data_IF_041907394017
#
_entry.id   IF_041907394017
#
_cell.length_a   1.000
_cell.length_b   1.000
_cell.length_c   1.000
_cell.angle_alpha   90.00
_cell.angle_beta   90.00
_cell.angle_gamma   90.00
#
_symmetry.space_group_name_H-M   'P 1'
#
loop_
_entity.id
_entity.type
_entity.pdbx_description
1 polymer ?
#
# COMPACT_ATOMS: atom_id res chain seq x y z
N UNK A 1 16.97 -32.75 -18.11
CA UNK A 1 16.85 -31.12 -17.22
C UNK A 1 16.04 -31.80 -16.11
N UNK A 2 16.35 -31.77 -15.10
CA UNK A 2 15.78 -32.05 -13.83
C UNK A 2 14.72 -29.94 -13.76
N UNK A 3 13.92 -29.84 -13.94
CA UNK A 3 12.90 -29.00 -13.55
C UNK A 3 12.73 -29.18 -12.08
N UNK A 4 14.15 -28.03 -11.37
CA UNK A 4 13.65 -27.22 -10.14
C UNK A 4 12.21 -26.95 -10.10
N UNK A 5 11.33 -27.57 -9.23
CA UNK A 5 10.27 -27.32 -8.82
C UNK A 5 10.57 -26.26 -8.11
N UNK A 6 10.29 -24.53 -8.79
CA UNK A 6 10.40 -23.57 -8.15
C UNK A 6 9.27 -23.56 -7.24
N UNK A 7 9.95 -23.68 -5.34
CA UNK A 7 9.25 -23.65 -4.26
C UNK A 7 8.85 -21.81 -3.62
N UNK A 8 7.52 -21.98 -4.57
CA UNK A 8 7.06 -20.34 -4.56
C UNK A 8 6.83 -20.07 -2.98
N UNK A 9 7.92 -20.07 -2.25
CA UNK A 9 7.74 -19.78 -1.34
C UNK A 9 7.56 -17.83 -0.85
N UNK A 10 7.14 -17.49 0.41
CA UNK A 10 6.69 -16.13 0.47
C UNK A 10 8.52 -15.56 0.63
N UNK A 11 8.52 -14.57 -0.10
CA UNK A 11 9.51 -14.26 0.72
C UNK A 11 10.17 -13.13 2.18
N UNK A 12 10.95 -13.04 2.67
CA UNK A 12 10.84 -12.63 4.01
C UNK A 12 10.19 -11.59 4.35
N UNK A 13 9.90 -10.33 3.33
CA UNK A 13 9.34 -9.22 3.33
C UNK A 13 7.45 -9.80 3.00
N UNK A 14 7.36 -10.47 2.28
CA UNK A 14 5.91 -10.69 2.09
C UNK A 14 5.69 -11.28 3.42
N UNK A 15 6.02 -12.54 4.02
CA UNK A 15 6.18 -13.18 4.95
C UNK A 15 6.04 -11.69 6.31
N UNK A 16 6.98 -11.09 6.52
CA UNK A 16 6.84 -10.46 7.44
C UNK A 16 5.31 -9.95 7.85
N UNK A 17 5.06 -8.89 6.51
CA UNK A 17 3.81 -8.34 5.87
C UNK A 17 2.64 -9.09 6.16
N UNK A 18 2.20 -10.51 5.99
CA UNK A 18 1.37 -11.43 6.30
C UNK A 18 1.40 -11.66 7.76
N UNK A 19 2.85 -12.06 8.84
CA UNK A 19 2.69 -12.08 9.68
C UNK A 19 2.06 -10.98 10.76
N UNK A 20 2.40 -9.66 10.23
CA UNK A 20 2.09 -8.54 11.37
C UNK A 20 0.53 -8.40 11.19
N UNK A 21 0.03 -8.05 9.82
CA UNK A 21 -0.97 -8.07 9.86
C UNK A 21 -2.00 -9.22 10.54
N UNK A 22 -1.91 -11.00 10.74
CA UNK A 22 -2.69 -11.74 11.38
C UNK A 22 -2.05 -11.07 13.09
N UNK A 23 -1.18 -10.81 13.09
CA UNK A 23 -0.77 -10.66 15.04
C UNK A 23 -1.60 -9.09 15.26
N UNK A 24 -1.79 -8.31 14.43
CA UNK A 24 -2.58 -7.07 14.45
C UNK A 24 -4.20 -7.04 14.30
N UNK A 25 -4.47 -7.74 13.37
CA UNK A 25 -5.75 -7.81 12.96
C UNK A 25 -5.83 -6.82 11.90
N UNK A 26 -4.77 -5.80 11.88
CA UNK A 26 -4.84 -4.82 10.37
C UNK A 26 -4.47 -5.41 9.43
N UNK A 27 -5.38 -4.95 8.50
CA UNK A 27 -5.16 -5.10 6.97
C UNK A 27 -4.07 -3.62 6.33
N UNK A 28 -3.89 -3.76 5.66
CA UNK A 28 -3.47 -3.16 4.51
C UNK A 28 -4.00 -2.97 3.38
N UNK A 29 -4.65 -2.27 2.85
CA UNK A 29 -5.51 -2.47 1.54
C UNK A 29 -5.18 -1.67 0.37
N UNK A 30 -4.88 -2.13 -0.89
CA UNK A 30 -5.09 -1.63 -1.99
C UNK A 30 -6.40 -1.38 -2.86
N UNK A 31 -6.88 -0.15 -3.08
CA UNK A 31 -8.44 -0.22 -3.99
C UNK A 31 -7.74 0.75 -5.36
N UNK A 32 -8.53 0.09 -6.69
CA UNK A 32 -8.89 0.80 -7.59
C UNK A 32 -10.40 1.03 -7.91
N UNK A 33 -10.78 2.30 -7.85
CA UNK A 33 -12.00 2.60 -8.20
C UNK A 33 -12.00 3.71 -9.90
N UNK A 34 -12.93 2.61 -10.65
CA UNK A 34 -13.23 3.84 -12.24
C UNK A 34 -14.42 3.71 -12.21
N UNK A 35 -14.27 4.87 -12.76
CA UNK A 35 -15.72 5.70 -13.41
C UNK A 35 -16.20 5.77 -14.69
N UNK A 36 -16.93 5.20 -15.09
CA UNK A 36 -17.74 5.31 -16.32
C UNK A 36 -18.61 6.37 -16.51
N UNK A 37 -19.04 7.10 -17.68
CA UNK A 37 -19.91 7.84 -17.99
C UNK A 37 -21.17 7.20 -18.33
N UNK A 38 -21.21 5.74 -18.62
CA UNK A 38 -21.86 4.79 -19.24
C UNK A 38 -22.12 3.65 -18.40
N UNK A 39 -23.18 2.59 -18.90
CA UNK A 39 -23.17 1.67 -18.56
C UNK A 39 -21.95 0.29 -18.66
N UNK A 40 -21.87 0.09 -17.61
CA UNK A 40 -20.42 -1.21 -17.39
C UNK A 40 -20.54 -2.22 -18.72
N UNK A 41 -19.79 -2.32 -19.51
CA UNK A 41 -19.70 -3.42 -20.68
C UNK A 41 -19.61 -4.84 -19.34
N UNK A 42 -20.24 -5.72 -19.15
CA UNK A 42 -20.69 -6.79 -18.28
C UNK A 42 -19.64 -7.75 -19.06
N UNK A 43 -19.88 -7.95 -20.34
CA UNK A 43 -18.85 -9.35 -20.82
C UNK A 43 -17.41 -8.91 -20.50
N UNK A 44 -16.98 -7.08 -20.35
CA UNK A 44 -15.53 -7.22 -20.62
C UNK A 44 -14.95 -7.43 -19.20
N UNK A 45 -15.87 -6.79 -18.53
CA UNK A 45 -15.52 -7.43 -17.33
C UNK A 45 -15.33 -8.18 -16.58
N UNK A 46 -16.67 -9.52 -16.92
CA UNK A 46 -16.37 -10.77 -16.40
C UNK A 46 -15.03 -11.48 -16.86
N UNK A 47 -14.82 -11.34 -18.35
CA UNK A 47 -13.56 -11.60 -18.93
C UNK A 47 -12.36 -11.19 -18.09
N UNK A 48 -12.36 -9.73 -17.65
CA UNK A 48 -11.51 -9.39 -16.58
C UNK A 48 -11.14 -9.91 -15.52
N UNK A 49 -12.54 -10.12 -14.59
CA UNK A 49 -12.71 -10.77 -13.44
C UNK A 49 -12.06 -12.12 -13.72
N UNK A 50 -12.27 -13.65 -14.56
CA UNK A 50 -11.57 -14.27 -14.84
C UNK A 50 -9.99 -14.15 -14.96
N UNK A 51 -9.11 -13.62 -15.65
CA UNK A 51 -8.44 -13.12 -16.01
C UNK A 51 -7.48 -12.45 -15.09
N UNK A 52 -8.50 -11.68 -13.82
CA UNK A 52 -7.44 -10.86 -12.83
C UNK A 52 -6.98 -12.69 -12.08
N UNK A 53 -8.22 -13.53 -11.63
CA UNK A 53 -8.16 -14.38 -11.00
C UNK A 53 -7.02 -15.65 -11.12
N UNK A 54 -7.20 -15.83 -12.48
CA UNK A 54 -6.07 -16.39 -13.06
C UNK A 54 -4.45 -16.16 -13.05
N UNK A 55 -3.80 -14.86 -12.66
CA UNK A 55 -2.98 -14.06 -12.07
C UNK A 55 -2.24 -14.02 -11.24
N UNK A 56 -1.38 -13.47 -10.84
CA UNK A 56 -0.58 -12.76 -9.40
C UNK A 56 -1.75 -12.31 -8.42
N UNK A 57 -2.86 -11.78 -9.25
CA UNK A 57 -4.01 -10.94 -8.29
C UNK A 57 -4.64 -12.37 -7.77
N UNK A 58 -4.56 -13.99 -7.95
CA UNK A 58 -5.55 -14.45 -7.74
C UNK A 58 -5.00 -15.74 -6.51
N UNK A 59 -3.28 -15.14 -6.54
CA UNK A 59 -2.48 -16.75 -5.49
C UNK A 59 -3.14 -16.17 -4.12
N UNK A 60 -2.96 -16.91 -3.47
CA UNK A 60 -3.59 -17.45 -1.85
C UNK A 60 -2.14 -17.86 -1.55
N UNK A 61 -2.02 -17.31 0.19
CA UNK A 61 -0.94 -17.86 0.95
C UNK A 61 -1.12 -19.30 1.79
N UNK A 62 -0.71 -20.48 1.36
CA UNK A 62 -0.86 -21.80 2.33
C UNK A 62 0.60 -21.60 3.28
N UNK A 63 -0.17 -21.86 4.80
CA UNK A 63 0.64 -21.72 5.67
C UNK A 63 1.79 -22.99 5.94
N UNK A 64 2.95 -23.36 6.30
CA UNK A 64 3.42 -24.36 6.53
C UNK A 64 2.89 -24.72 8.08
N UNK A 65 2.94 -26.50 8.15
CA UNK A 65 2.60 -26.83 9.25
C UNK A 65 3.58 -27.09 10.35
N UNK A 66 4.58 -26.58 10.47
CA UNK A 66 6.02 -25.79 11.22
C UNK A 66 5.67 -24.85 11.45
N UNK A 67 6.06 -24.48 12.49
CA UNK A 67 5.64 -23.06 13.38
C UNK A 67 6.70 -22.21 13.18
N UNK A 68 7.49 -22.27 12.63
CA UNK A 68 8.63 -21.34 12.15
C UNK A 68 8.88 -21.88 11.03
N UNK A 69 8.02 -22.76 9.95
CA UNK A 69 8.05 -23.23 8.37
C UNK A 69 7.19 -21.49 7.81
N UNK A 70 8.26 -21.03 6.62
CA UNK A 70 7.59 -20.00 5.31
C UNK A 70 6.76 -20.36 4.90
N UNK A 71 5.85 -20.12 4.55
CA UNK A 71 4.10 -20.01 4.03
C UNK A 71 4.84 -20.03 2.33
N UNK A 72 4.03 -20.71 1.93
CA UNK A 72 4.10 -20.89 -0.10
C UNK A 72 2.84 -19.98 -0.37
N UNK A 73 3.28 -19.28 -1.35
CA UNK A 73 1.74 -19.06 -2.88
C UNK A 73 1.26 -20.02 -3.00
N UNK A 74 -0.28 -20.48 -3.58
CA UNK A 74 -1.05 -21.47 -4.24
C UNK A 74 -1.47 -20.76 -4.81
N UNK A 75 -2.38 -21.50 -6.10
CA UNK A 75 -3.38 -20.91 -6.46
C UNK A 75 -4.90 -20.77 -5.56
N UNK A 76 -5.43 -20.13 -6.27
CA UNK A 76 -7.20 -19.88 -5.42
C UNK A 76 -7.53 -21.52 -4.86
N UNK A 77 -8.25 -22.01 -4.13
CA UNK A 77 -8.67 -23.21 -4.00
C UNK A 77 -10.43 -22.88 -4.48
N UNK A 78 -10.81 -22.18 -4.66
CA UNK A 78 -12.29 -21.91 -5.10
C UNK A 78 -12.45 -21.30 -5.54
N UNK A 79 -13.60 -20.90 -6.80
CA UNK A 79 -14.04 -19.87 -8.14
C UNK A 79 -13.62 -18.59 -7.47
N UNK A 80 -12.95 -18.16 -8.12
CA UNK A 80 -12.68 -16.11 -7.36
C UNK A 80 -14.50 -15.87 -7.07
N UNK A 81 -14.23 -15.05 -5.93
CA UNK A 81 -15.54 -14.12 -5.32
C UNK A 81 -16.31 -13.47 -6.23
N UNK A 82 -17.73 -14.17 -6.36
CA UNK A 82 -18.03 -13.54 -7.82
C UNK A 82 -18.85 -12.10 -7.91
N UNK A 83 -18.42 -11.55 -9.22
CA UNK A 83 -18.16 -10.03 -9.05
C UNK A 83 -20.14 -9.54 -8.29
N UNK A 84 -19.46 -8.73 -7.50
CA UNK A 84 -20.99 -8.21 -6.43
C UNK A 84 -21.34 -7.15 -7.62
N UNK A 85 -22.53 -7.17 -7.90
CA UNK A 85 -23.31 -5.79 -8.48
C UNK A 85 -24.43 -5.45 -7.55
N UNK A 86 -24.33 -4.11 -6.92
CA UNK A 86 -25.05 -3.52 -6.26
C UNK A 86 -26.61 -3.00 -7.11
N UNK A 87 -27.99 -3.28 -6.78
CA UNK A 87 -29.12 -3.19 -7.71
C UNK A 87 -29.52 -1.75 -7.64
N UNK A 88 -29.35 -0.99 -6.69
CA UNK A 88 -30.08 0.21 -6.01
C UNK A 88 -28.74 1.49 -6.60
N UNK A 89 -28.92 2.15 -7.57
CA UNK A 89 -28.08 3.24 -7.69
C UNK A 89 -28.32 4.04 -6.67
N UNK A 90 -26.60 4.65 -6.52
CA UNK A 90 -26.16 5.88 -5.02
C UNK A 90 -25.77 6.96 -6.04
N UNK A 91 -26.31 8.35 -5.49
CA UNK A 91 -25.61 9.37 -5.75
C UNK A 91 -24.82 10.04 -6.60
N UNK A 92 -24.20 10.26 -6.64
CA UNK A 92 -22.25 10.41 -7.51
C UNK A 92 -21.67 11.39 -6.13
N UNK A 93 -22.57 11.99 -5.41
CA UNK A 93 -21.25 12.69 -4.64
C UNK A 93 -20.76 11.68 -3.16
N UNK A 94 -21.56 10.51 -3.10
CA UNK A 94 -21.57 9.45 -2.15
C UNK A 94 -20.44 7.91 -2.54
N UNK A 95 -19.68 8.51 -4.01
CA UNK A 95 -19.08 7.62 -4.72
C UNK A 95 -17.80 7.03 -3.53
N UNK A 96 -17.16 8.31 -2.94
CA UNK A 96 -15.98 8.08 -2.35
C UNK A 96 -16.75 7.24 -1.15
N UNK A 97 -18.11 7.21 0.00
CA UNK A 97 -18.50 7.15 0.85
C UNK A 97 -18.39 5.23 0.59
N UNK A 98 -19.29 5.22 -0.64
CA UNK A 98 -19.42 3.84 -0.96
C UNK A 98 -17.97 2.89 -0.80
N UNK A 99 -16.90 3.70 -1.68
CA UNK A 99 -15.61 3.14 -1.74
C UNK A 99 -14.91 2.85 -0.06
N UNK A 100 -15.45 3.60 0.31
CA UNK A 100 -14.68 3.72 1.84
C UNK A 100 -15.49 2.48 2.59
N UNK A 101 -16.87 2.42 2.32
CA UNK A 101 -17.58 1.14 2.72
C UNK A 101 -16.72 -0.57 2.20
N UNK A 102 -16.23 -0.54 0.72
CA UNK A 102 -15.94 -1.44 0.59
C UNK A 102 -14.57 -2.09 1.06
N UNK A 103 -13.94 -0.59 1.74
CA UNK A 103 -12.37 -1.20 2.57
C UNK A 103 -12.57 -1.67 3.87
N UNK A 104 -14.03 -2.10 4.45
CA UNK A 104 -14.45 -2.69 5.74
C UNK A 104 -14.46 -4.21 5.01
N UNK A 105 -14.93 -4.63 3.98
CA UNK A 105 -14.75 -6.24 3.51
C UNK A 105 -13.62 -7.15 3.95
N UNK A 106 -14.46 -8.46 4.30
CA UNK A 106 -13.41 -9.39 5.28
C UNK A 106 -12.33 -10.14 4.30
N UNK A 107 -10.97 -9.00 3.92
CA UNK A 107 -10.27 -9.83 2.94
C UNK A 107 -9.12 -10.43 3.70
N UNK A 108 -9.28 -11.99 3.14
CA UNK A 108 -8.01 -12.65 4.09
C UNK A 108 -7.09 -13.07 2.94
N UNK A 109 -5.73 -13.30 3.29
CA UNK A 109 -4.80 -14.07 2.00
C UNK A 109 -4.51 -14.98 1.88
N UNK A 110 -5.12 -15.42 3.40
CA UNK A 110 -5.34 -17.42 3.43
C UNK A 110 -5.94 -17.91 3.19
N UNK A 111 -7.06 -17.89 3.43
CA UNK A 111 -8.43 -18.58 3.59
C UNK A 111 -9.34 -17.93 2.47
N UNK A 112 -9.25 -16.82 1.61
CA UNK A 112 -9.45 -15.89 0.51
C UNK A 112 -11.08 -15.43 1.48
N UNK A 113 -11.91 -14.38 0.22
CA UNK A 113 -11.47 -13.95 -0.71
C UNK A 113 -10.07 -13.08 -0.52
N UNK A 114 -8.87 -13.00 -1.40
CA UNK A 114 -7.61 -12.17 -1.19
C UNK A 114 -8.52 -10.38 -2.03
N UNK A 115 -8.76 -10.48 -2.75
CA UNK A 115 -9.74 -9.23 -3.04
C UNK A 115 -11.31 -9.22 -3.63
N UNK A 116 -12.01 -8.14 -3.78
CA UNK A 116 -13.74 -8.11 -4.27
C UNK A 116 -13.67 -7.08 -5.38
N UNK A 117 -14.44 -7.36 -6.51
CA UNK A 117 -14.87 -6.87 -7.15
C UNK A 117 -16.17 -6.15 -7.42
N UNK A 118 -16.78 -5.02 -7.29
CA UNK A 118 -18.17 -4.22 -7.36
C UNK A 118 -18.48 -3.63 -7.80
N UNK A 119 -19.79 -3.57 -8.57
CA UNK A 119 -20.00 -2.68 -9.29
C UNK A 119 -21.66 -1.68 -8.50
N UNK A 120 -21.20 -0.54 -8.66
CA UNK A 120 -22.24 0.86 -8.16
C UNK A 120 -22.79 1.14 -9.24
N UNK A 121 -23.64 0.91 -9.43
CA UNK A 121 -24.65 1.99 -10.89
C UNK A 121 -25.12 3.27 -9.67
N UNK A 122 -24.65 4.66 -10.63
CA UNK A 122 -24.92 6.30 -10.21
C UNK A 122 -26.06 6.63 -10.35
N UNK A 123 -26.63 7.65 -9.89
CA UNK A 123 -28.18 7.95 -10.24
C UNK A 123 -27.94 8.56 -11.47
N UNK A 124 -26.72 9.15 -12.13
CA UNK A 124 -26.75 10.16 -13.25
C UNK A 124 -26.84 8.85 -14.65
N UNK A 125 -27.08 8.05 -14.45
CA UNK A 125 -26.96 6.98 -14.89
C UNK A 125 -24.80 6.85 -15.53
N UNK A 126 -24.10 6.87 -14.83
CA UNK A 126 -22.72 6.61 -14.77
C UNK A 126 -22.65 5.58 -13.94
N UNK A 127 -21.57 4.42 -14.10
CA UNK A 127 -21.13 3.10 -13.08
C UNK A 127 -20.25 3.28 -12.45
N UNK A 128 -19.80 3.21 -11.31
CA UNK A 128 -18.30 3.14 -10.64
C UNK A 128 -18.40 1.43 -10.38
N UNK A 129 -16.86 0.83 -10.48
CA UNK A 129 -16.55 -0.40 -10.11
C UNK A 129 -15.56 -0.01 -9.41
N UNK A 130 -15.10 -0.99 -8.35
CA UNK A 130 -14.18 -0.95 -7.15
C UNK A 130 -13.61 -2.62 -7.26
N UNK A 131 -12.09 -2.14 -7.08
CA UNK A 131 -11.76 -3.75 -6.77
C UNK A 131 -10.55 -3.34 -5.69
N UNK A 132 -10.98 -3.68 -4.43
CA UNK A 132 -10.22 -3.70 -3.38
C UNK A 132 -9.39 -4.84 -2.62
N UNK A 133 -8.26 -5.12 -2.63
CA UNK A 133 -7.73 -6.41 -2.42
C UNK A 133 -6.25 -6.08 -1.46
N UNK A 134 -5.96 -7.39 -0.62
CA UNK A 134 -4.49 -6.83 0.40
C UNK A 134 -3.47 -6.72 -0.19
N UNK A 135 -3.20 -5.84 0.43
CA UNK A 135 -1.69 -5.51 0.39
C UNK A 135 -0.89 -6.60 0.19
N UNK A 136 -0.67 -7.55 1.11
CA UNK A 136 0.05 -8.66 1.35
C UNK A 136 -0.01 -9.07 -0.41
N UNK A 137 -0.75 -9.57 -0.78
CA UNK A 137 -0.59 -10.44 -1.82
C UNK A 137 0.12 -9.59 -3.14
N UNK A 138 0.49 -8.33 -3.47
CA UNK A 138 1.47 -7.65 -4.21
C UNK A 138 1.05 -5.92 -3.50
N UNK A 139 2.44 -5.37 -4.26
CA UNK A 139 2.18 -3.60 -3.95
C UNK A 139 1.62 -2.84 -5.16
N UNK A 140 1.90 -1.92 -5.12
CA UNK A 140 0.92 -1.25 -6.11
C UNK A 140 1.27 -1.63 -7.62
N UNK A 141 3.16 -1.72 -7.81
CA UNK A 141 3.48 -2.10 -9.20
C UNK A 141 2.98 -3.44 -9.36
N UNK A 142 2.64 -4.52 -8.39
CA UNK A 142 2.41 -6.27 -8.66
C UNK A 142 0.98 -5.87 -9.15
N UNK A 143 0.18 -4.99 -8.66
CA UNK A 143 -1.13 -4.55 -8.79
C UNK A 143 -1.64 -4.49 -10.47
N UNK A 144 -0.62 -3.12 -10.29
CA UNK A 144 -1.06 -2.69 -11.90
C UNK A 144 -0.44 -3.57 -12.76
N UNK A 145 0.20 -3.99 -12.74
CA UNK A 145 0.72 -5.40 -13.51
C UNK A 145 0.00 -6.75 -13.94
N UNK A 146 -0.89 -7.03 -12.84
CA UNK A 146 -1.92 -8.14 -12.35
C UNK A 146 -3.15 -7.66 -12.77
N UNK A 147 -3.39 -6.23 -13.44
CA UNK A 147 -4.69 -5.32 -13.86
C UNK A 147 -4.33 -5.25 -15.46
N UNK A 148 -3.00 -4.89 -16.12
CA UNK A 148 -2.69 -4.57 -16.94
C UNK A 148 -2.58 -5.84 -17.97
N UNK A 149 -2.24 -7.13 -17.45
CA UNK A 149 -2.19 -8.71 -17.88
C UNK A 149 -3.65 -9.15 -18.16
N UNK A 150 -4.48 -8.64 -16.88
CA UNK A 150 -6.05 -9.23 -16.81
C UNK A 150 -6.73 -8.33 -17.75
N UNK A 151 -6.29 -7.55 -18.34
CA UNK A 151 -7.40 -6.54 -19.15
C UNK A 151 -6.49 -7.10 -20.60
N UNK A 152 -5.11 -6.64 -20.58
CA UNK A 152 -4.89 -7.16 -22.31
C UNK A 152 -5.03 -9.00 -22.54
N UNK A 153 -5.22 -9.84 -21.57
CA UNK A 153 -5.43 -11.02 -21.82
C UNK A 153 -4.15 -11.69 -21.57
N UNK A 154 -3.22 -11.60 -21.28
CA UNK A 154 -1.78 -11.87 -21.64
C UNK A 154 -1.71 -12.59 -19.99
N UNK A 155 -2.28 -13.15 -19.34
CA UNK A 155 -2.16 -13.71 -17.99
C UNK A 155 -1.19 -14.69 -18.11
N UNK A 156 0.15 -14.51 -17.13
CA UNK A 156 1.36 -15.00 -17.18
C UNK A 156 0.94 -16.34 -15.96
N UNK A 157 0.98 -17.63 -16.30
CA UNK A 157 1.40 -18.57 -15.39
C UNK A 157 2.05 -18.65 -13.99
N UNK A 158 1.77 -18.35 -12.77
CA UNK A 158 2.21 -18.36 -12.14
C UNK A 158 3.21 -19.49 -11.74
N UNK A 159 2.77 -20.90 -12.45
CA UNK A 159 3.14 -22.00 -12.12
C UNK A 159 2.88 -22.36 -10.21
N UNK A 160 1.88 -21.96 -9.91
CA UNK A 160 1.34 -22.20 -8.40
C UNK A 160 0.90 -23.31 -8.46
N UNK A 161 1.44 -24.08 -7.47
CA UNK A 161 0.32 -25.53 -6.74
C UNK A 161 -0.48 -25.37 -6.81
N UNK A 162 -1.82 -26.36 -6.54
CA UNK A 162 -2.73 -26.78 -5.86
C UNK A 162 -2.47 -26.48 -4.06
N UNK A 163 -3.56 -25.54 -3.48
CA UNK A 163 -3.49 -25.57 -1.96
C UNK A 163 -4.05 -27.48 -1.51
N UNK A 164 -2.72 -27.53 -0.52
CA UNK A 164 -2.82 -28.95 -0.14
C UNK A 164 -2.13 -29.94 -1.06
N UNK A 165 -1.46 -29.74 -2.18
CA UNK A 165 -0.96 -30.45 -3.22
C UNK A 165 -0.10 -31.44 -2.43
N UNK A 166 0.59 -30.71 -1.42
CA UNK A 166 1.72 -31.54 -0.61
C UNK A 166 0.88 -32.18 0.69
N UNK A 167 1.65 -33.97 0.85
CA UNK A 167 0.87 -34.21 2.27
C UNK A 167 1.66 -33.40 3.96
N UNK A 168 1.06 -33.59 3.98
CA UNK A 168 1.79 -33.28 6.08
C UNK A 168 2.96 -33.68 5.56
N UNK A 169 3.61 -35.23 5.87
CA UNK A 169 4.92 -35.61 5.60
C UNK A 169 5.72 -34.85 4.92
N UNK A 170 5.05 -34.54 3.39
CA UNK A 170 5.99 -33.42 2.55
C UNK A 170 6.15 -32.34 2.88
N UNK A 171 5.31 -32.01 3.23
CA UNK A 171 5.20 -30.15 3.80
C UNK A 171 6.57 -30.01 5.16
N UNK A 172 6.18 -30.86 5.82
CA UNK A 172 7.30 -31.45 7.04
C UNK A 172 8.74 -31.22 6.99
N UNK A 173 8.80 -32.36 6.08
CA UNK A 173 10.04 -32.73 5.33
C UNK A 173 10.85 -31.30 4.39
N UNK A 174 9.82 -30.97 3.91
CA UNK A 174 10.14 -29.49 2.94
C UNK A 174 10.60 -28.27 3.43
N UNK A 175 10.06 -28.30 4.50
CA UNK A 175 9.79 -26.81 5.06
C UNK A 175 10.72 -26.90 6.13
N UNK A 176 10.92 -28.29 7.27
CA UNK A 176 12.34 -28.34 8.16
C UNK A 176 13.39 -27.75 7.19
N UNK A 177 13.63 -28.68 5.65
CA UNK A 177 14.73 -28.04 5.40
C UNK A 177 15.35 -27.01 4.92
N UNK A 178 14.14 -26.21 4.65
CA UNK A 178 14.09 -24.41 4.35
C UNK A 178 14.66 -23.81 5.28
N UNK A 179 14.01 -24.07 6.22
CA UNK A 179 14.14 -23.77 7.92
C UNK A 179 15.82 -23.67 7.96
N UNK A 180 16.49 -24.89 7.95
CA UNK A 180 17.76 -24.73 8.01
C UNK A 180 18.57 -24.30 6.85
N UNK A 181 18.49 -24.59 5.97
CA UNK A 181 18.62 -23.26 5.07
C UNK A 181 19.00 -21.45 5.07
N UNK A 182 17.46 -21.28 5.64
CA UNK A 182 17.32 -19.98 6.19
C UNK A 182 18.24 -20.06 7.59
N UNK A 183 18.62 -20.47 8.19
CA UNK A 183 19.27 -20.39 9.53
C UNK A 183 20.18 -19.80 9.72
N UNK A 184 21.18 -19.63 9.26
CA UNK A 184 22.90 -18.60 8.23
C UNK A 184 22.24 -17.65 8.48
N UNK A 185 20.92 -17.28 7.55
CA UNK A 185 19.67 -15.32 7.68
C UNK A 185 19.96 -15.07 8.89
N UNK A 186 18.83 -15.54 9.06
CA UNK A 186 18.16 -16.02 10.66
C UNK A 186 19.33 -15.29 11.85
N UNK A 187 20.44 -15.87 12.16
CA UNK A 187 21.57 -15.69 12.88
C UNK A 187 21.95 -14.59 12.58
N UNK A 188 22.54 -14.38 11.50
CA UNK A 188 22.63 -12.80 11.02
C UNK A 188 21.75 -11.59 11.51
N UNK A 189 20.72 -11.78 11.34
CA UNK A 189 19.25 -10.71 11.49
C UNK A 189 19.34 -10.86 13.24
N UNK A 190 19.23 -11.82 13.57
CA UNK A 190 19.63 -11.76 15.25
C UNK A 190 20.73 -11.39 15.78
N UNK A 191 22.08 -11.02 15.55
CA UNK A 191 23.24 -10.45 15.73
C UNK A 191 22.80 -8.92 15.40
N UNK A 192 22.25 -8.65 14.27
CA UNK A 192 22.15 -7.24 14.00
C UNK A 192 20.65 -6.46 15.11
N UNK A 193 20.01 -7.26 15.06
CA UNK A 193 18.62 -7.01 15.69
C UNK A 193 19.51 -7.05 17.65
N UNK A 194 19.76 -7.48 18.01
CA UNK A 194 20.87 -7.64 19.16
C UNK A 194 21.33 -6.02 19.14
N UNK A 195 22.51 -5.97 18.24
CA UNK A 195 23.01 -4.46 17.99
C UNK A 195 22.16 -3.34 18.32
N UNK A 196 21.02 -3.31 17.23
CA UNK A 196 20.05 -2.37 17.23
C UNK A 196 18.83 -2.40 18.44
N UNK A 197 19.08 -2.98 19.14
CA UNK A 197 18.00 -2.99 20.07
C UNK A 197 18.83 -2.35 21.55
N UNK A 198 20.20 -2.76 21.57
CA UNK A 198 21.13 -2.03 22.27
C UNK A 198 21.38 -0.71 21.97
N UNK A 199 21.39 -0.19 20.78
CA UNK A 199 22.16 1.31 20.14
C UNK A 199 20.23 2.34 20.78
N UNK A 200 19.20 1.58 20.74
CA UNK A 200 18.17 2.29 20.90
C UNK A 200 17.34 2.25 21.83
N UNK A 201 18.53 1.48 22.95
CA UNK A 201 17.89 1.04 24.34
C UNK A 201 16.91 1.85 24.68
N UNK A 202 16.89 3.30 25.03
CA UNK A 202 16.97 4.44 25.34
C UNK A 202 15.22 5.09 24.52
N UNK A 203 15.66 5.05 23.52
CA UNK A 203 14.30 5.06 22.46
C UNK A 203 13.28 4.06 22.76
N UNK A 204 13.48 3.19 22.87
CA UNK A 204 12.60 1.84 23.32
C UNK A 204 11.82 2.20 24.95
N UNK A 205 12.46 2.45 25.49
CA UNK A 205 12.16 2.74 26.92
C UNK A 205 11.57 4.02 27.44
N UNK A 206 11.57 5.13 26.49
CA UNK A 206 10.75 6.27 26.18
C UNK A 206 9.11 5.85 25.51
N UNK A 207 9.35 4.68 24.44
CA UNK A 207 8.70 4.49 23.87
C UNK A 207 7.38 3.49 24.89
N UNK A 208 8.33 2.61 25.57
CA UNK A 208 7.25 1.67 26.27
C UNK A 208 6.82 2.49 27.73
N UNK A 209 7.55 3.82 28.10
CA UNK A 209 6.95 4.36 29.18
C UNK A 209 5.53 5.40 28.29
N UNK A 210 5.79 5.83 27.21
CA UNK A 210 4.48 6.44 26.65
C UNK A 210 3.28 5.05 26.51
N UNK A 211 3.51 4.51 26.36
CA UNK A 211 2.36 3.21 26.32
C UNK A 211 1.75 3.03 27.44
N UNK A 212 2.43 3.00 28.92
CA UNK A 212 1.77 2.65 29.95
C UNK A 212 0.50 4.02 30.16
N UNK A 213 0.29 5.04 29.36
CA UNK A 213 0.01 6.05 30.07
C UNK A 213 -1.43 6.62 29.04
N UNK A 214 -2.07 5.93 28.00
CA UNK A 214 -3.16 6.10 27.72
C UNK A 214 -4.41 5.44 27.62
N UNK A 215 -5.19 5.88 27.95
CA UNK A 215 -6.70 5.65 28.36
C UNK A 215 -7.89 5.57 26.87
N UNK A 216 -6.92 5.12 26.01
CA UNK A 216 -7.42 5.67 24.67
C UNK A 216 -8.34 3.73 24.56
N UNK A 217 -9.83 4.73 23.69
CA UNK A 217 -10.36 2.93 23.57
C UNK A 217 -9.91 2.20 22.23
N UNK A 218 -10.06 0.69 22.30
CA UNK A 218 -10.25 0.56 21.14
C UNK A 218 -11.45 -0.12 20.02
N UNK A 219 -11.64 1.68 19.41
CA UNK A 219 -12.84 1.82 18.87
C UNK A 219 -12.26 1.88 17.34
N UNK A 220 -12.40 1.38 16.39
CA UNK A 220 -12.01 1.35 15.02
C UNK A 220 -12.19 2.59 14.69
N UNK A 221 -11.42 3.17 14.00
CA UNK A 221 -11.47 4.81 13.49
C UNK A 221 -11.91 4.47 12.15
N UNK A 222 -12.72 5.38 11.34
CA UNK A 222 -12.53 5.70 9.93
C UNK A 222 -11.49 6.93 9.52
N UNK A 223 -10.97 6.69 8.70
CA UNK A 223 -9.60 7.75 8.38
C UNK A 223 -10.64 8.27 7.24
N UNK A 224 -10.25 9.61 6.79
CA UNK A 224 -10.95 10.18 5.33
C UNK A 224 -9.92 9.77 4.59
N UNK A 225 -10.66 9.95 3.41
CA UNK A 225 -9.52 9.64 2.09
C UNK A 225 -10.16 10.61 1.09
N UNK A 226 -9.69 11.47 0.11
CA UNK A 226 -9.67 11.93 -0.67
C UNK A 226 -9.42 11.52 -2.56
N UNK A 227 -10.10 11.73 -3.46
CA UNK A 227 -8.94 11.80 -4.47
C UNK A 227 -8.91 13.61 -5.10
N UNK A 228 -7.94 13.95 -5.58
CA UNK A 228 -7.52 15.07 -6.29
C UNK A 228 -6.80 14.65 -7.75
N UNK A 229 -7.47 14.93 -8.84
CA UNK A 229 -7.03 14.97 -10.25
C UNK A 229 -6.76 16.58 -11.04
N UNK A 230 -5.59 16.44 -11.30
CA UNK A 230 -5.02 17.73 -11.95
C UNK A 230 -4.64 17.14 -13.68
N UNK A 231 -4.72 18.38 -14.41
CA UNK A 231 -3.64 17.86 -15.58
C UNK A 231 -2.29 17.91 -15.63
N UNK A 232 -1.80 16.66 -16.59
CA UNK A 232 -0.60 16.06 -16.60
C UNK A 232 0.07 17.66 -16.98
N UNK A 233 -0.53 18.52 -18.01
CA UNK A 233 0.27 18.92 -18.72
C UNK A 233 0.46 20.50 -18.00
N UNK A 234 -0.45 20.95 -16.74
CA UNK A 234 -0.64 21.46 -16.03
C UNK A 234 0.53 20.91 -14.80
N UNK A 235 0.73 20.13 -14.09
CA UNK A 235 0.97 19.48 -13.35
C UNK A 235 2.87 19.59 -13.72
N UNK A 236 2.42 19.09 -14.82
CA UNK A 236 4.81 19.03 -15.62
C UNK A 236 5.24 20.37 -15.56
N UNK A 237 3.94 21.48 -16.12
CA UNK A 237 4.76 22.81 -16.15
C UNK A 237 4.70 23.42 -15.19
N UNK A 238 3.65 23.37 -14.09
CA UNK A 238 4.18 24.06 -12.57
C UNK A 238 5.28 23.48 -12.15
N UNK A 239 5.78 22.08 -12.21
CA UNK A 239 6.78 21.49 -11.61
C UNK A 239 8.13 22.15 -12.47
N UNK A 240 8.30 21.79 -13.71
CA UNK A 240 9.20 22.43 -14.40
C UNK A 240 9.35 24.10 -14.26
N UNK A 241 8.02 24.89 -14.19
CA UNK A 241 8.39 26.29 -13.34
C UNK A 241 9.04 26.99 -11.99
N UNK A 242 8.93 25.35 -11.42
CA UNK A 242 9.71 25.42 -9.97
C UNK A 242 11.10 24.47 -9.71
N UNK A 243 11.61 24.88 -11.29
CA UNK A 243 13.06 23.84 -11.16
C UNK A 243 13.02 22.24 -10.96
N UNK A 244 11.90 21.65 -10.79
CA UNK A 244 11.49 20.11 -10.58
C UNK A 244 11.18 19.33 -11.70
N UNK A 245 10.35 18.20 -11.22
CA UNK A 245 9.79 17.47 -11.83
C UNK A 245 8.48 16.92 -10.91
N UNK A 246 7.65 16.39 -12.14
CA UNK A 246 6.51 15.64 -11.36
C UNK A 246 6.66 15.07 -9.96
N UNK A 247 7.58 14.10 -9.41
CA UNK A 247 7.68 13.51 -8.31
C UNK A 247 8.12 14.40 -7.13
N UNK A 248 9.36 15.45 -7.74
CA UNK A 248 9.24 16.45 -7.21
C UNK A 248 8.57 17.66 -6.37
N UNK A 249 7.14 17.61 -7.47
CA UNK A 249 5.91 18.25 -7.32
C UNK A 249 5.38 17.70 -6.46
N UNK A 250 5.24 16.41 -6.44
CA UNK A 250 4.16 15.55 -5.27
C UNK A 250 4.45 15.35 -4.11
N UNK A 251 6.10 15.33 -4.06
CA UNK A 251 7.28 15.96 -2.37
C UNK A 251 7.15 16.83 -2.17
N UNK A 252 6.86 18.10 -2.85
CA UNK A 252 6.61 19.39 -2.30
C UNK A 252 4.88 19.60 -1.81
N UNK A 253 3.94 19.29 -2.47
CA UNK A 253 3.01 19.24 -2.40
C UNK A 253 2.45 17.99 -0.79
N UNK A 254 2.97 16.94 -1.14
CA UNK A 254 3.13 16.41 0.40
C UNK A 254 3.60 17.18 1.80
N UNK A 255 4.63 17.61 1.48
CA UNK A 255 5.18 18.42 2.34
C UNK A 255 4.47 19.74 3.18
N UNK A 256 4.05 20.08 2.24
CA UNK A 256 2.78 21.33 2.63
C UNK A 256 1.50 20.90 3.04
N UNK A 257 1.02 19.67 2.70
CA UNK A 257 -0.48 19.36 3.43
C UNK A 257 -0.07 18.41 5.07
N UNK A 258 1.37 17.67 5.00
CA UNK A 258 1.77 17.92 6.13
C UNK A 258 2.32 19.03 6.86
N UNK A 259 2.80 19.65 6.31
CA UNK A 259 2.66 21.03 7.46
C UNK A 259 1.21 21.13 7.87
N UNK A 260 0.82 21.65 6.95
CA UNK A 260 -1.27 21.77 7.40
C UNK A 260 -1.77 21.01 8.77
N UNK A 261 -0.71 19.53 8.39
CA UNK A 261 -1.53 18.83 9.86
C UNK A 261 -0.41 18.82 10.78
N UNK A 262 0.55 19.47 11.00
CA UNK A 262 0.99 19.69 11.88
C UNK A 262 2.41 18.96 12.14
N UNK A 263 2.90 17.98 11.04
CA UNK A 263 3.78 17.13 11.27
C UNK A 263 4.78 17.25 10.50
N UNK A 264 5.43 18.61 11.51
CA UNK A 264 6.86 19.27 10.86
C UNK A 264 7.56 18.55 12.49
N UNK A 265 8.88 18.63 11.75
CA UNK A 265 9.75 17.87 13.41
C UNK A 265 10.15 19.00 13.66
N UNK A 266 10.27 18.74 15.74
CA UNK A 266 10.24 20.31 16.24
C UNK A 266 11.82 20.34 16.52
N UNK A 267 13.12 19.43 16.04
CA UNK A 267 14.44 19.82 16.14
C UNK A 267 14.51 21.02 14.66
N UNK A 268 14.08 21.09 13.86
CA UNK A 268 14.26 21.62 12.60
C UNK A 268 13.08 22.38 11.52
N UNK A 269 11.93 21.99 12.15
CA UNK A 269 10.82 22.31 11.09
C UNK A 269 10.73 21.67 9.92
N UNK A 270 11.38 21.22 9.48
CA UNK A 270 11.00 20.14 8.23
C UNK A 270 10.40 18.95 7.94
N UNK A 271 9.82 18.32 7.61
CA UNK A 271 9.22 17.29 7.11
C UNK A 271 9.59 16.12 6.85
N UNK A 272 9.52 14.88 7.40
CA UNK A 272 10.20 13.73 6.88
C UNK A 272 9.18 12.68 6.14
N UNK A 273 9.07 13.01 5.12
CA UNK A 273 8.58 11.81 3.95
C UNK A 273 9.37 10.13 4.00
N UNK A 274 8.54 9.15 3.85
CA UNK A 274 8.87 7.79 3.93
C UNK A 274 8.30 7.76 2.15
N UNK A 275 9.66 7.41 1.19
CA UNK A 275 9.14 7.72 -0.54
C UNK A 275 9.66 6.30 -0.41
N UNK A 276 8.58 5.23 -1.02
CA UNK A 276 8.15 4.02 -1.60
C UNK A 276 9.20 3.80 -2.49
N UNK A 277 10.14 2.86 -2.99
CA UNK A 277 10.85 2.91 -3.85
C UNK A 277 10.75 1.54 -5.10
N UNK A 278 10.43 1.35 -5.97
CA UNK A 278 9.81 -0.50 -6.95
C UNK A 278 11.51 -0.72 -6.97
N UNK A 279 11.68 -2.01 -6.69
CA UNK A 279 13.03 -2.62 -7.03
C UNK A 279 12.70 -3.56 -8.06
N UNK A 280 12.14 -3.62 -8.43
CA UNK A 280 11.60 -4.55 -9.60
C UNK A 280 12.61 -3.83 -10.71
N UNK A 281 13.03 -5.11 -11.72
CA UNK A 281 14.25 -4.99 -12.41
C UNK A 281 13.84 -5.25 -13.91
N UNK A 282 12.03 -6.18 -13.80
CA UNK A 282 12.06 -6.43 -15.34
C UNK A 282 10.19 -6.65 -14.56
N UNK A 283 9.31 -6.90 -16.21
CA UNK A 283 8.27 -6.99 -15.77
C UNK A 283 8.05 -8.32 -15.54
N UNK A 284 8.87 -9.47 -15.44
CA UNK A 284 8.94 -10.54 -15.08
C UNK A 284 8.89 -10.98 -13.70
N UNK A 285 9.19 -10.14 -13.07
CA UNK A 285 9.76 -9.61 -11.20
C UNK A 285 8.40 -10.56 -10.77
N UNK A 286 7.70 -11.97 -10.21
CA UNK A 286 6.67 -12.14 -9.55
C UNK A 286 6.21 -11.45 -8.47
N UNK A 287 7.53 -11.25 -7.24
CA UNK A 287 7.63 -10.84 -6.31
C UNK A 287 6.25 -10.21 -5.81
N UNK A 288 5.76 -10.80 -4.31
CA UNK A 288 4.76 -9.73 -4.13
C UNK A 288 5.16 -8.06 -3.50
N UNK A 289 6.00 -8.73 -2.90
CA UNK A 289 6.38 -7.13 -2.15
C UNK A 289 8.19 -6.85 -2.72
N UNK A 290 7.89 -6.30 -3.87
CA UNK A 290 9.19 -5.81 -4.06
C UNK A 290 9.73 -3.84 -4.32
N UNK A 291 9.80 -3.43 -3.27
CA UNK A 291 9.88 -2.29 -2.66
C UNK A 291 10.98 -2.23 -1.56
N UNK A 292 11.27 -0.75 -1.50
CA UNK A 292 12.01 -0.59 -0.01
C UNK A 292 12.00 1.14 -0.04
N UNK A 293 12.15 1.46 1.20
CA UNK A 293 11.32 2.65 1.46
C UNK A 293 12.54 3.18 2.17
N UNK A 294 12.53 4.31 1.79
CA UNK A 294 13.69 5.90 2.27
C UNK A 294 13.09 7.10 2.64
N UNK A 295 13.99 7.17 3.91
CA UNK A 295 13.66 8.64 4.48
C UNK A 295 13.74 9.72 3.89
N UNK A 296 13.25 10.85 3.39
CA UNK A 296 13.29 11.88 2.86
C UNK A 296 12.84 13.07 3.41
N UNK A 297 14.22 14.39 4.01
CA UNK A 297 13.62 15.86 4.38
C UNK A 297 13.55 16.37 3.53
N UNK A 298 12.15 17.02 4.02
CA UNK A 298 11.97 18.07 3.23
C UNK A 298 11.78 19.54 3.45
N UNK A 299 12.12 20.91 3.53
CA UNK A 299 11.51 22.14 3.77
C UNK A 299 10.35 22.51 3.45
N UNK A 300 9.18 22.35 4.05
CA UNK A 300 8.14 22.73 3.09
C UNK A 300 7.60 24.06 2.95
N UNK A 301 8.80 25.41 3.42
CA UNK A 301 8.71 26.66 3.46
C UNK A 301 9.18 27.24 2.24
N UNK A 302 9.53 26.42 1.36
CA UNK A 302 10.67 26.63 -0.37
C UNK A 302 10.04 26.04 -1.09
N UNK A 303 9.26 24.95 -0.99
CA UNK A 303 8.65 23.74 -1.84
C UNK A 303 7.73 24.45 -2.92
N UNK A 304 7.06 25.65 -2.28
CA UNK A 304 5.85 26.50 -3.36
C UNK A 304 6.59 27.28 -4.39
N UNK A 305 7.76 27.49 -4.01
CA UNK A 305 9.25 28.50 -5.37
C UNK A 305 10.24 27.85 -5.32
N UNK A 306 10.66 26.84 -4.91
CA UNK A 306 11.64 25.67 -5.56
C UNK A 306 11.67 24.53 -5.50
N UNK A 307 11.06 23.87 -5.95
CA UNK A 307 12.03 22.29 -6.15
C UNK A 307 12.89 21.35 -6.47
N UNK A 308 14.12 22.33 -6.69
CA UNK A 308 15.30 21.73 -6.52
C UNK A 308 16.01 20.66 -5.60
N UNK A 309 15.88 21.30 -4.03
CA UNK A 309 15.79 20.62 -3.15
C UNK A 309 15.03 19.31 -2.98
N UNK A 310 13.99 19.20 -3.25
CA UNK A 310 13.36 18.08 -3.08
C UNK A 310 13.57 17.06 -4.12
N UNK A 311 13.55 17.98 -5.57
CA UNK A 311 13.99 16.57 -6.31
C UNK A 311 15.51 16.24 -6.19
N UNK A 312 16.42 16.86 -5.77
CA UNK A 312 18.07 16.01 -4.87
C UNK A 312 17.65 15.21 -4.04
N UNK A 313 16.73 15.45 -3.13
CA UNK A 313 16.57 14.35 -2.01
C UNK A 313 15.61 13.38 -2.56
N UNK A 314 14.86 13.04 -3.19
CA UNK A 314 14.19 12.00 -4.03
C UNK A 314 14.94 11.14 -5.23
N UNK A 315 16.20 12.09 -5.71
CA UNK A 315 17.44 11.43 -6.70
C UNK A 315 18.16 10.46 -5.02
N UNK A 316 18.61 11.03 -4.80
CA UNK A 316 19.48 10.45 -3.21
C UNK A 316 18.90 9.41 -2.73
N UNK A 317 17.54 9.40 -2.37
CA UNK A 317 16.76 8.67 -1.51
C UNK A 317 16.64 7.29 -2.36
N UNK A 318 15.84 7.62 -3.72
CA UNK A 318 16.15 6.40 -4.85
C UNK A 318 17.83 5.47 -4.87
N UNK A 319 18.81 6.41 -4.91
CA UNK A 319 20.26 5.46 -4.92
C UNK A 319 20.32 4.88 -4.12
N UNK A 320 20.28 5.13 -2.36
CA UNK A 320 20.46 4.68 -0.82
C UNK A 320 19.43 3.69 -1.18
N UNK A 321 18.26 3.95 -1.48
CA UNK A 321 17.30 2.69 -1.57
C UNK A 321 17.89 1.28 -2.12
N UNK A 322 18.88 1.73 -3.47
CA UNK A 322 19.15 0.22 -4.10
C UNK A 322 20.29 0.09 -3.51
N UNK A 323 21.42 0.79 -2.84
CA UNK A 323 22.75 0.97 -2.34
C UNK A 323 22.83 0.13 -0.95
N UNK A 324 21.52 0.43 -0.14
CA UNK A 324 21.58 0.00 1.30
C UNK A 324 20.23 -1.00 1.33
N UNK A 325 20.40 -1.80 2.30
CA UNK A 325 19.13 -2.27 2.60
C UNK A 325 18.83 -1.58 4.38
N UNK A 326 17.57 -0.91 4.03
CA UNK A 326 16.94 -0.61 5.45
C UNK A 326 17.52 -1.85 7.01
N UNK A 327 18.03 -1.06 7.29
CA UNK A 327 18.42 -2.07 8.50
C UNK A 327 16.91 -2.89 9.23
N UNK A 328 15.79 -1.89 8.93
CA UNK A 328 14.67 -2.85 9.73
C UNK A 328 14.26 -3.97 8.54
N UNK A 329 14.52 -3.74 7.17
CA UNK A 329 14.52 -5.04 6.41
C UNK A 329 15.27 -6.37 6.76
N UNK A 330 16.64 -5.76 7.20
CA UNK A 330 17.24 -6.89 7.52
C UNK A 330 17.14 -7.58 9.08
N UNK A 331 15.96 -7.62 9.72
CA UNK A 331 15.04 -7.80 10.65
C UNK A 331 14.60 -9.30 10.36
N UNK A 332 13.73 -9.11 9.23
CA UNK A 332 12.89 -10.20 8.45
C UNK A 332 13.19 -11.33 7.93
N UNK A 333 13.99 -11.61 8.52
CA UNK A 333 14.26 -13.67 8.41
C UNK A 333 14.52 -13.74 9.81
N UNK A 334 14.13 -13.06 10.92
CA UNK A 334 14.08 -13.66 12.58
C UNK A 334 12.35 -13.90 12.81
N UNK A 335 11.82 -13.29 11.51
CA UNK A 335 10.10 -12.85 11.55
C UNK A 335 9.31 -14.32 11.91
N UNK A 336 9.78 -15.61 10.30
CA UNK A 336 9.77 -16.88 10.89
C UNK A 336 9.67 -17.26 12.24
N UNK A 337 10.51 -16.88 13.19
CA UNK A 337 10.82 -17.78 14.38
C UNK A 337 10.14 -16.95 15.70
N UNK A 338 9.73 -16.07 15.61
CA UNK A 338 9.09 -15.44 16.30
C UNK A 338 7.96 -16.05 16.81
N UNK A 339 7.12 -16.09 18.00
CA UNK A 339 5.90 -16.12 18.23
C UNK A 339 5.26 -15.77 17.89
N UNK A 340 3.60 -15.37 17.87
CA UNK A 340 2.80 -14.50 17.35
C UNK A 340 2.89 -13.29 18.07
N UNK A 341 2.78 -13.48 19.63
CA UNK A 341 2.97 -12.42 20.66
C UNK A 341 4.35 -11.78 20.51
N UNK A 342 5.15 -12.24 20.06
CA UNK A 342 6.56 -11.45 19.64
C UNK A 342 6.56 -10.62 18.85
N UNK A 343 5.55 -10.98 17.46
CA UNK A 343 5.19 -10.76 16.15
C UNK A 343 4.16 -9.19 16.05
N UNK A 344 3.56 -9.53 17.36
CA UNK A 344 2.30 -7.96 18.05
C UNK A 344 3.56 -6.87 18.23
N UNK A 345 4.55 -7.47 19.12
CA UNK A 345 5.06 -6.35 20.02
C UNK A 345 6.24 -5.85 18.99
N UNK A 346 7.06 -6.46 17.78
CA UNK A 346 7.62 -5.95 16.60
C UNK A 346 6.87 -4.89 16.16
N UNK A 347 5.54 -5.31 15.34
CA UNK A 347 4.66 -4.42 14.64
C UNK A 347 4.09 -3.31 15.07
N UNK A 348 3.54 -3.54 16.96
CA UNK A 348 3.54 -2.44 17.85
C UNK A 348 5.04 -1.48 17.66
N UNK A 349 5.58 -2.00 17.92
CA UNK A 349 7.27 -1.09 17.76
C UNK A 349 7.85 -0.18 16.28
N UNK A 350 7.13 -0.79 15.24
CA UNK A 350 7.80 -0.61 14.13
C UNK A 350 6.44 0.49 13.83
N UNK A 351 5.11 0.58 14.21
CA UNK A 351 4.06 1.86 13.91
C UNK A 351 4.03 2.57 15.31
N UNK A 352 4.51 2.16 16.16
CA UNK A 352 5.20 3.33 17.34
C UNK A 352 5.76 4.52 16.74
N UNK A 353 5.68 5.90 17.51
CA UNK A 353 5.37 6.93 17.55
C UNK A 353 7.43 7.09 17.00
N UNK A 354 7.19 7.77 16.65
CA UNK A 354 8.63 8.51 15.91
C UNK A 354 8.16 10.64 15.88
N UNK A 355 9.54 10.37 17.02
CA UNK A 355 9.70 12.03 16.81
C UNK A 355 9.13 13.19 15.62
N UNK A 356 9.65 12.50 14.08
CA UNK A 356 9.86 12.59 13.25
C UNK A 356 8.84 13.05 12.21
N UNK A 357 7.63 12.19 13.01
CA UNK A 357 6.37 12.26 12.22
C UNK A 357 5.94 11.98 10.89
N UNK A 358 6.48 10.98 10.49
CA UNK A 358 6.84 10.46 8.73
C UNK A 358 5.83 10.28 8.31
N UNK A 359 5.66 10.64 6.97
CA UNK A 359 4.54 10.79 6.11
C UNK A 359 4.77 10.19 4.91
N UNK A 360 3.84 9.42 4.66
CA UNK A 360 3.91 8.54 3.32
C UNK A 360 3.57 9.02 2.08
N UNK A 361 4.59 8.78 1.11
CA UNK A 361 4.65 9.31 -0.38
C UNK A 361 4.98 8.16 -0.94
N UNK A 362 3.75 7.70 -2.10
CA UNK A 362 4.04 6.57 -2.85
C UNK A 362 4.39 7.57 -4.43
N UNK A 363 4.84 7.44 -5.16
CA UNK A 363 4.47 7.25 -6.59
C UNK A 363 4.39 6.46 -7.34
N UNK A 364 3.38 6.32 -8.29
CA UNK A 364 3.24 4.44 -8.91
C UNK A 364 3.35 5.31 -10.51
N UNK A 365 4.06 6.32 -10.93
CA UNK A 365 4.43 6.73 -11.98
C UNK A 365 3.14 6.92 -13.32
N UNK A 366 4.08 6.49 -14.02
CA UNK A 366 2.75 6.66 -15.38
C UNK A 366 2.62 5.20 -15.85
N UNK A 367 1.21 4.79 -15.58
CA UNK A 367 0.11 3.52 -15.83
C UNK A 367 0.07 4.00 -17.40
N UNK A 368 0.25 2.36 -17.95
CA UNK A 368 -0.26 2.26 -19.08
C UNK A 368 -1.90 2.61 -19.63
N UNK A 369 -2.56 2.92 -20.46
CA UNK A 369 -3.89 3.25 -20.31
C UNK A 369 -5.16 2.17 -20.41
N UNK A 370 -4.78 0.86 -20.50
CA UNK A 370 -5.36 -0.38 -20.00
C UNK A 370 -5.55 -0.23 -18.89
N UNK A 371 -4.87 0.29 -17.74
CA UNK A 371 -5.66 0.07 -16.52
C UNK A 371 -6.60 0.60 -16.35
N UNK A 372 -7.22 1.86 -17.33
CA UNK A 372 -8.41 2.09 -17.14
C UNK A 372 -9.56 1.05 -18.07
N UNK A 373 -9.13 -0.02 -18.56
CA UNK A 373 -10.14 -0.63 -19.14
C UNK A 373 -10.63 -2.11 -18.97
N UNK A 374 -10.99 -2.23 -17.35
CA UNK A 374 -11.24 -3.63 -16.72
C UNK A 374 -12.60 -3.96 -16.78
N UNK A 375 -13.91 -2.87 -17.94
CA UNK A 375 -14.90 -3.20 -18.91
C UNK A 375 -14.37 -3.69 -20.42
N UNK A 376 -12.73 -3.39 -20.91
CA UNK A 376 -12.75 -3.18 -22.31
C UNK A 376 -13.16 -1.73 -23.12
N UNK A 377 -14.00 -0.69 -22.44
CA UNK A 377 -14.38 0.45 -22.47
C UNK A 377 -13.27 1.61 -21.71
N UNK A 378 -12.78 2.58 -22.07
CA UNK A 378 -11.86 3.46 -21.02
C UNK A 378 -13.04 3.96 -20.10
N UNK A 379 -12.44 3.96 -18.58
CA UNK A 379 -13.10 4.92 -17.77
C UNK A 379 -12.45 6.13 -17.59
N UNK A 380 -13.69 7.57 -17.39
CA UNK A 380 -13.20 8.61 -17.33
C UNK A 380 -12.93 9.01 -16.28
N UNK A 381 -12.60 8.22 -15.15
CA UNK A 381 -11.62 8.38 -13.80
C UNK A 381 -11.32 7.29 -13.37
N UNK A 382 -9.86 6.94 -12.84
CA UNK A 382 -9.39 6.27 -11.95
C UNK A 382 -8.96 6.53 -10.36
N UNK A 383 -9.17 6.08 -9.45
CA UNK A 383 -8.95 6.39 -8.03
C UNK A 383 -7.91 5.27 -7.68
N UNK A 384 -6.79 5.28 -7.79
CA UNK A 384 -5.69 4.66 -7.09
C UNK A 384 -5.54 5.12 -5.42
N UNK A 385 -5.63 4.41 -4.30
CA UNK A 385 -5.90 4.50 -3.41
C UNK A 385 -5.06 3.47 -1.78
N UNK A 386 -3.93 3.51 -0.89
CA UNK A 386 -3.59 2.27 0.12
C UNK A 386 -4.12 2.91 1.21
N UNK A 387 -4.94 1.98 1.76
CA UNK A 387 -5.94 1.91 3.15
C UNK A 387 -5.21 1.04 4.48
N UNK A 388 -5.70 1.74 5.29
CA UNK A 388 -5.38 0.83 6.55
C UNK A 388 -6.91 0.17 7.21
N UNK A 389 -6.85 -1.82 7.13
CA UNK A 389 -8.01 -1.32 7.67
C UNK A 389 -8.56 -1.88 9.23
N UNK A 390 -9.23 -1.85 10.05
CA UNK A 390 -9.50 -2.17 11.27
C UNK A 390 -8.45 -1.48 12.31
N UNK A 391 -8.33 -0.06 11.77
CA UNK A 391 -7.43 0.81 12.64
C UNK A 391 -8.15 1.50 13.68
N UNK A 392 -7.36 1.47 14.72
CA UNK A 392 -8.12 1.93 16.30
C UNK A 392 -7.91 2.69 16.56
N UNK A 393 -8.59 3.61 17.00
CA UNK A 393 -8.31 5.19 17.75
C UNK A 393 -6.57 5.11 18.76
N UNK A 394 -6.71 3.71 19.91
CA UNK A 394 -5.47 3.82 20.32
C UNK A 394 -4.08 3.51 19.40
N UNK A 395 -4.43 2.85 18.00
CA UNK A 395 -3.18 3.16 17.49
C UNK A 395 -2.76 4.19 16.67
N UNK A 396 -4.13 4.88 16.05
CA UNK A 396 -3.58 6.26 15.24
C UNK A 396 -3.06 7.59 16.33
N UNK A 397 -3.56 7.42 17.56
CA UNK A 397 -2.88 8.17 18.53
C UNK A 397 -1.97 7.94 18.70
N UNK A 398 -1.43 6.82 19.00
CA UNK A 398 0.42 6.53 19.32
C UNK A 398 1.14 6.75 18.36
N UNK A 399 0.70 6.64 16.69
CA UNK A 399 1.18 7.08 15.75
C UNK A 399 1.17 8.68 15.72
N UNK A 400 0.33 9.77 16.21
CA UNK A 400 0.23 10.87 16.32
C UNK A 400 -0.14 10.97 15.06
N UNK A 401 -1.55 10.33 14.95
CA UNK A 401 -2.47 10.43 13.26
C UNK A 401 -1.41 10.19 12.38
N UNK A 402 -2.13 10.02 10.71
CA UNK A 402 -1.64 9.29 9.71
C UNK A 402 -1.80 10.68 8.47
N UNK A 403 -0.68 10.89 7.79
CA UNK A 403 -0.71 11.08 6.19
C UNK A 403 -0.12 10.09 5.45
N UNK A 404 -0.99 9.79 4.49
CA UNK A 404 -1.04 8.72 2.95
C UNK A 404 -0.99 9.30 1.88
N UNK A 405 0.21 9.01 1.13
CA UNK A 405 0.16 10.34 -0.08
C UNK A 405 0.23 9.28 -1.05
N UNK A 406 -0.47 8.45 -2.14
CA UNK A 406 -0.54 8.35 -3.36
C UNK A 406 -0.89 8.76 -4.51
N UNK A 407 -0.21 8.79 -5.66
CA UNK A 407 -0.15 9.39 -6.61
C UNK A 407 -0.05 8.69 -7.79
N UNK A 408 -0.68 8.51 -9.06
CA UNK A 408 -0.42 7.75 -10.38
C UNK A 408 -0.58 9.03 -11.49
N UNK A 409 -0.04 8.66 -12.72
CA UNK A 409 -0.42 9.27 -13.72
C UNK A 409 -1.23 8.23 -14.86
N UNK A 410 -1.98 8.58 -14.79
CA UNK A 410 -3.33 7.71 -15.52
C UNK A 410 -4.31 8.71 -16.45
N UNK A 411 -4.67 8.31 -17.42
CA UNK A 411 -5.63 9.21 -18.71
C UNK A 411 -5.51 10.34 -18.97
N UNK A 412 -4.61 11.04 -19.14
CA UNK A 412 -4.15 12.36 -19.03
C UNK A 412 -4.50 13.46 -17.67
N UNK A 413 -4.49 12.62 -16.79
CA UNK A 413 -4.41 13.18 -15.34
C UNK A 413 -3.39 12.40 -14.49
N UNK A 414 -2.99 13.68 -13.20
CA UNK A 414 -2.32 13.11 -12.31
C UNK A 414 -3.57 12.62 -10.94
N UNK A 415 -3.42 11.69 -10.58
CA UNK A 415 -4.33 11.23 -9.90
C UNK A 415 -3.67 11.45 -8.04
N UNK A 416 -3.96 12.20 -7.26
CA UNK A 416 -2.97 12.19 -5.84
C UNK A 416 -4.50 12.11 -4.65
N UNK A 417 -4.68 10.37 -4.18
CA UNK A 417 -4.99 9.97 -3.11
C UNK A 417 -4.61 10.79 -1.70
N UNK A 418 -5.27 11.23 -1.00
CA UNK A 418 -4.76 11.67 0.23
C UNK A 418 -5.76 11.12 1.48
N UNK A 419 -5.18 9.97 2.34
CA UNK A 419 -5.52 9.58 3.91
C UNK A 419 -5.04 10.44 4.59
N UNK A 420 -5.59 10.71 5.66
CA UNK A 420 -5.20 11.68 6.43
C UNK A 420 -6.17 11.46 7.94
N UNK A 421 -5.52 11.89 8.75
CA UNK A 421 -5.91 11.72 10.45
C UNK A 421 -5.34 12.84 11.42
N UNK A 422 -5.83 13.33 11.85
CA UNK A 422 -5.68 14.58 12.66
C UNK A 422 -5.78 14.36 13.98
N UNK A 423 -4.96 14.42 15.17
CA UNK A 423 -5.48 14.25 16.38
C UNK A 423 -5.96 15.50 17.27
N UNK A 424 -7.23 15.35 17.67
CA UNK A 424 -7.58 16.49 18.28
C UNK A 424 -8.34 17.48 17.79
N UNK A 425 -8.34 16.94 16.28
CA UNK A 425 -9.09 17.50 14.92
C UNK A 425 -10.32 17.02 14.45
N UNK A 426 -11.46 17.50 13.81
CA UNK A 426 -12.54 16.75 13.49
C UNK A 426 -12.15 16.28 11.32
N UNK A 427 -12.11 15.09 12.10
CA UNK A 427 -11.46 14.07 10.93
C UNK A 427 -12.65 13.91 10.22
N UNK A 428 -12.77 14.91 9.45
CA UNK A 428 -14.04 14.78 8.03
C UNK A 428 -13.42 14.77 6.59
N UNK A 429 -14.39 14.09 5.88
CA UNK A 429 -13.55 14.77 4.08
C UNK A 429 -13.58 15.92 3.77
N UNK A 430 -14.76 16.51 4.15
CA UNK A 430 -14.81 18.27 3.79
C UNK A 430 -13.65 18.89 4.04
N UNK A 431 -12.94 18.66 5.05
CA UNK A 431 -11.87 19.18 6.10
C UNK A 431 -10.69 18.65 5.42
N UNK A 432 -10.91 17.39 4.94
CA UNK A 432 -9.52 17.40 3.97
C UNK A 432 -9.64 17.55 2.68
N UNK A 433 -10.85 17.88 1.90
CA UNK A 433 -10.51 18.41 0.71
C UNK A 433 -10.64 19.49 0.66
N UNK A 434 -10.95 20.55 1.79
CA UNK A 434 -10.26 21.96 1.89
C UNK A 434 -9.01 22.02 2.14
N UNK A 435 -8.21 21.17 2.76
CA UNK A 435 -6.85 21.27 3.26
C UNK A 435 -5.90 20.75 1.84
N UNK A 436 -6.76 19.54 1.01
CA UNK A 436 -6.26 19.21 -0.39
C UNK A 436 -6.36 20.55 -1.21
N UNK A 437 -7.42 20.86 -1.41
CA UNK A 437 -7.87 22.19 -2.45
C UNK A 437 -6.92 23.31 -1.94
N UNK A 438 -6.57 23.85 -0.72
CA UNK A 438 -5.61 24.90 -0.09
C UNK A 438 -4.27 24.83 -1.01
N UNK A 439 -3.72 23.43 -0.92
CA UNK A 439 -2.54 23.20 -1.12
C UNK A 439 -2.12 23.41 -2.20
N UNK A 440 -3.23 22.26 -3.24
CA UNK A 440 -3.02 22.66 -4.38
C UNK A 440 -2.78 23.92 -5.18
N UNK A 441 -3.77 25.15 -4.30
CA UNK A 441 -3.95 26.42 -4.72
C UNK A 441 -3.00 27.19 -4.42
N UNK A 442 -1.88 26.81 -3.60
CA UNK A 442 -0.78 27.35 -3.04
C UNK A 442 0.21 27.06 -4.01
N UNK A 443 0.14 26.06 -4.40
CA UNK A 443 1.23 25.94 -5.83
C UNK A 443 0.45 25.96 -7.33
N UNK A 444 -0.57 27.10 -7.24
CA UNK A 444 -1.32 27.36 -8.56
C UNK A 444 -1.61 26.66 -9.36
N UNK A 445 -1.93 25.14 -8.82
CA UNK A 445 -3.09 24.05 -9.77
C UNK A 445 -4.18 24.23 -9.32
N UNK A 446 -5.50 23.55 -10.44
CA UNK A 446 -6.60 23.54 -10.25
C UNK A 446 -6.48 21.87 -10.37
N UNK A 447 -7.11 21.40 -8.89
CA UNK A 447 -7.97 19.91 -8.95
C UNK A 447 -9.13 19.44 -9.02
N UNK A 448 -9.52 18.77 -9.40
CA UNK A 448 -10.68 18.39 -8.95
C UNK A 448 -10.68 17.27 -7.87
N UNK A 449 -11.74 17.58 -6.72
CA UNK A 449 -11.53 16.70 -5.24
C UNK A 449 -12.68 16.00 -5.27
N UNK A 450 -12.80 14.85 -5.45
CA UNK A 450 -13.63 13.73 -4.93
C UNK A 450 -13.75 13.44 -3.62
#
# INVERSE_FOLDING_TARGET
>A
VTTETREHRLQFFDQTAFELMRATGRGQLMQAVWVYEHPVDYEGLRRFHRNISDSLGGRRIERSPLPFGRPRWVQPSHAPSEIQINETPRPRDELMDWADELATLPIDPEHGPTWYLVVQPLTDGATAISMVASHVIGDGTAAGLAIFEAVTGNVRDGGYDRPGSRTRRQALVADARQALRDLPEARRALVKGAKLVWSKRRDFAQARKARAGGESKDEIVHVPSVAAFVDIAEWDSRAESLGGNGYSLLVGVTAKLAERLGRRRKSDGAVTLVIAINLRESLEDDRALAMAFANATVDPDKVTVDLTEARAVVRESRQMAKEQTDPAMELFPLMPWLPQAAVKGVAELLFSYSEDLPVSCSNLGDLPPQIAQVDSTTAEKVVLRALDQNVTRREIERSHGQLVVVSARVNGKVVISVEAYEIGAENTKQRLRDLVDGTLTEFGLNGVIE
#
